data_IF_190823482511
#
_entry.id   IF_190823482511
#
_cell.length_a   1.000
_cell.length_b   1.000
_cell.length_c   1.000
_cell.angle_alpha   90.00
_cell.angle_beta   90.00
_cell.angle_gamma   90.00
#
_symmetry.space_group_name_H-M   'P 1'
#
loop_
_entity.id
_entity.type
_entity.pdbx_description
1 polymer ?
#
# COMPACT_ATOMS: atom_id res chain seq x y z
N UNK A 1 18.53 -18.31 -2.09
CA UNK A 1 16.93 -19.67 -0.97
C UNK A 1 17.83 -20.54 -0.22
N UNK A 2 19.06 -21.13 -0.82
CA UNK A 2 19.55 -21.85 0.25
C UNK A 2 20.40 -21.23 1.61
N UNK A 3 20.62 -20.20 1.43
CA UNK A 3 21.32 -19.06 2.81
C UNK A 3 19.86 -18.95 3.84
N UNK A 4 18.40 -18.87 3.66
CA UNK A 4 18.10 -18.77 4.08
C UNK A 4 17.59 -19.09 5.60
N UNK A 5 17.52 -18.32 6.94
CA UNK A 5 16.69 -19.26 8.11
C UNK A 5 15.36 -19.60 7.70
N UNK A 6 14.96 -20.74 8.58
CA UNK A 6 13.92 -21.35 8.42
C UNK A 6 12.84 -19.66 8.70
N UNK A 7 13.06 -19.22 9.76
CA UNK A 7 11.71 -18.11 9.70
C UNK A 7 11.55 -16.94 8.27
N UNK A 8 12.91 -16.82 7.89
CA UNK A 8 13.37 -15.99 6.28
C UNK A 8 11.98 -16.82 5.63
N UNK A 9 12.09 -17.68 5.16
CA UNK A 9 11.69 -18.91 4.10
C UNK A 9 9.95 -18.27 4.86
N UNK A 10 10.05 -18.99 5.79
CA UNK A 10 8.20 -18.80 6.13
C UNK A 10 7.69 -17.47 6.04
N UNK A 11 8.49 -16.47 6.26
CA UNK A 11 8.35 -14.39 5.82
C UNK A 11 7.96 -14.71 4.49
N UNK A 12 9.19 -15.31 3.74
CA UNK A 12 9.15 -15.25 2.16
C UNK A 12 7.75 -15.69 1.54
N UNK A 13 7.70 -17.07 2.04
CA UNK A 13 6.38 -17.69 1.26
C UNK A 13 5.38 -16.92 1.62
N UNK A 14 5.18 -16.73 2.48
CA UNK A 14 4.08 -15.78 3.28
C UNK A 14 3.32 -14.80 2.15
N UNK A 15 4.79 -13.89 2.04
CA UNK A 15 4.95 -12.42 0.89
C UNK A 15 4.43 -13.08 -0.35
N UNK A 16 5.14 -14.44 -0.89
CA UNK A 16 4.95 -14.80 -1.96
C UNK A 16 3.46 -15.16 -2.17
N UNK A 17 2.94 -15.81 -1.79
CA UNK A 17 1.35 -16.28 -1.73
C UNK A 17 0.54 -15.28 -0.96
N UNK A 18 0.50 -14.38 -0.73
CA UNK A 18 -0.47 -13.13 -0.09
C UNK A 18 -0.97 -12.35 -1.56
N UNK A 19 -2.29 -12.24 -1.52
CA UNK A 19 -2.58 -11.44 -2.64
C UNK A 19 -3.93 -11.20 -2.14
N UNK A 20 -4.49 -10.08 -2.37
CA UNK A 20 -5.92 -9.24 -2.67
C UNK A 20 -6.88 -10.09 -3.48
N UNK A 21 -7.61 -10.65 -2.32
CA UNK A 21 -9.10 -11.11 -3.25
C UNK A 21 -9.52 -9.90 -4.52
N UNK A 22 -9.24 -10.52 -5.72
CA UNK A 22 -9.94 -9.76 -6.92
C UNK A 22 -11.30 -9.86 -6.61
N UNK A 23 -12.09 -10.69 -6.56
CA UNK A 23 -13.56 -10.82 -6.54
C UNK A 23 -14.18 -9.76 -5.94
N UNK A 24 -13.54 -9.20 -4.50
CA UNK A 24 -14.05 -8.31 -3.15
C UNK A 24 -13.26 -7.51 -4.16
N UNK A 25 -12.55 -6.51 -4.68
CA UNK A 25 -12.19 -5.59 -5.33
C UNK A 25 -12.96 -5.40 -6.60
N UNK A 26 -13.25 -6.19 -7.26
CA UNK A 26 -14.56 -5.81 -8.13
C UNK A 26 -15.78 -5.72 -7.77
N UNK A 27 -16.42 -5.63 -6.72
CA UNK A 27 -17.38 -5.85 -5.95
C UNK A 27 -17.56 -4.28 -5.02
N UNK A 28 -15.91 -4.07 -4.66
CA UNK A 28 -15.52 -2.92 -4.03
C UNK A 28 -16.20 -1.48 -5.14
N UNK A 29 -15.15 -2.27 -6.47
CA UNK A 29 -15.11 -0.44 -7.25
C UNK A 29 -16.72 -0.32 -7.67
N UNK A 30 -17.43 -1.78 -8.00
CA UNK A 30 -19.14 -1.25 -8.54
C UNK A 30 -19.89 -1.03 -7.06
N UNK A 31 -19.23 -1.27 -5.85
CA UNK A 31 -20.33 -0.82 -4.76
C UNK A 31 -20.01 0.97 -4.60
N UNK A 32 -18.47 1.85 -5.01
CA UNK A 32 -18.10 2.80 -4.86
C UNK A 32 -18.63 3.57 -6.37
N UNK A 33 -18.38 3.00 -7.46
CA UNK A 33 -18.28 4.23 -8.31
C UNK A 33 -19.49 3.56 -9.56
N UNK A 34 -20.19 2.25 -8.99
CA UNK A 34 -21.62 1.94 -9.66
C UNK A 34 -21.36 1.31 -11.07
N UNK A 35 -20.30 0.92 -11.20
CA UNK A 35 -19.72 0.15 -12.86
C UNK A 35 -19.41 -1.53 -12.19
N UNK A 36 -19.48 -2.11 -13.45
CA UNK A 36 -19.19 -3.55 -13.33
C UNK A 36 -17.44 -3.73 -13.84
N UNK A 37 -16.40 -3.54 -13.20
CA UNK A 37 -15.30 -3.79 -13.89
C UNK A 37 -15.02 -4.88 -14.39
N UNK A 38 -13.99 -5.30 -15.17
CA UNK A 38 -13.57 -6.37 -15.82
C UNK A 38 -12.68 -7.01 -14.59
N UNK A 39 -12.52 -8.64 -14.58
CA UNK A 39 -11.36 -9.06 -13.96
C UNK A 39 -9.73 -8.53 -13.79
N UNK A 40 -9.69 -8.31 -15.42
CA UNK A 40 -8.51 -7.07 -15.38
C UNK A 40 -8.16 -6.69 -14.80
N UNK A 41 -9.26 -5.43 -14.81
CA UNK A 41 -9.54 -4.09 -14.24
C UNK A 41 -8.64 -4.24 -12.29
N UNK A 42 -9.81 -5.07 -11.96
CA UNK A 42 -9.52 -6.07 -10.68
C UNK A 42 -8.24 -6.52 -10.23
N UNK A 43 -7.61 -7.32 -11.36
CA UNK A 43 -6.59 -8.07 -10.97
C UNK A 43 -5.20 -7.14 -10.77
N UNK A 44 -5.37 -5.80 -11.56
CA UNK A 44 -4.48 -4.36 -11.61
C UNK A 44 -4.60 -3.80 -10.40
N UNK A 45 -5.73 -3.31 -10.12
CA UNK A 45 -5.97 -2.76 -8.55
C UNK A 45 -5.87 -3.23 -7.56
N UNK A 46 -5.58 -4.91 -8.00
CA UNK A 46 -5.36 -5.76 -6.58
C UNK A 46 -4.03 -5.77 -6.17
N UNK A 47 -3.09 -5.40 -7.14
CA UNK A 47 -1.34 -5.47 -7.41
C UNK A 47 -1.19 -4.72 -6.96
N UNK A 48 -1.78 -3.19 -7.53
CA UNK A 48 -0.78 -1.84 -6.78
C UNK A 48 -1.40 -1.78 -5.29
N UNK A 49 -2.45 -2.11 -4.86
CA UNK A 49 -2.91 -2.55 -3.50
C UNK A 49 -2.16 -3.56 -2.73
N UNK A 50 -1.62 -4.41 -3.07
CA UNK A 50 -0.13 -5.16 -2.46
C UNK A 50 0.81 -4.47 -2.42
N UNK A 51 1.57 -3.97 -3.38
CA UNK A 51 2.72 -3.07 -3.30
C UNK A 51 2.39 -1.90 -2.41
N UNK A 52 1.23 -0.52 -2.42
CA UNK A 52 1.35 0.34 -1.01
C UNK A 52 1.17 -0.63 0.20
N UNK A 53 0.19 -1.69 0.40
CA UNK A 53 0.42 -2.53 1.75
C UNK A 53 1.94 -2.97 2.24
N UNK A 54 2.92 -3.27 1.21
CA UNK A 54 4.15 -3.89 1.31
C UNK A 54 4.83 -2.40 1.39
N UNK A 55 4.76 -1.39 1.09
CA UNK A 55 5.64 0.05 1.03
C UNK A 55 4.90 0.63 2.41
N UNK A 56 3.69 0.11 3.14
CA UNK A 56 3.40 0.48 4.81
C UNK A 56 4.22 0.08 5.44
N UNK A 57 4.14 -1.67 5.32
CA UNK A 57 4.60 -2.17 6.51
C UNK A 57 6.00 -2.21 6.44
N UNK A 58 6.57 -2.15 5.11
CA UNK A 58 7.98 -1.70 5.39
C UNK A 58 8.72 -0.67 6.03
N UNK A 59 7.81 0.66 5.71
CA UNK A 59 7.86 2.15 6.62
C UNK A 59 7.82 1.89 8.06
N UNK A 60 6.81 0.93 8.63
CA UNK A 60 6.11 0.74 9.47
C UNK A 60 7.03 -0.31 10.69
N UNK A 61 8.14 -0.87 9.75
CA UNK A 61 9.47 -1.48 10.70
C UNK A 61 10.17 -0.45 10.52
N UNK A 62 10.71 -0.26 9.99
CA UNK A 62 11.49 0.74 9.74
C UNK A 62 11.24 2.36 11.26
N UNK A 63 9.86 2.54 11.17
CA UNK A 63 9.94 3.44 12.42
C UNK A 63 9.55 2.75 13.93
N UNK A 64 9.10 1.42 13.80
CA UNK A 64 9.78 0.47 14.66
C UNK A 64 10.99 0.24 15.27
N UNK A 65 12.12 0.07 14.44
CA UNK A 65 13.60 -0.07 14.27
C UNK A 65 13.43 1.13 14.89
N UNK A 66 13.62 2.38 14.65
CA UNK A 66 13.84 3.57 15.04
C UNK A 66 13.89 3.91 15.92
N UNK A 67 12.77 3.29 16.71
CA UNK A 67 12.13 3.88 18.02
C UNK A 67 12.68 2.51 18.77
N UNK A 68 13.45 1.75 18.85
CA UNK A 68 14.18 0.56 19.37
C UNK A 68 12.95 0.05 19.96
N UNK A 69 12.19 -0.05 19.68
CA UNK A 69 10.91 -1.35 19.56
C UNK A 69 10.99 -2.34 18.75
N UNK A 70 10.18 -3.64 19.38
CA UNK A 70 9.99 -4.94 18.74
C UNK A 70 8.69 -5.58 18.77
N UNK A 71 8.43 -6.72 18.37
CA UNK A 71 7.35 -7.27 18.56
C UNK A 71 6.79 -7.18 16.99
N UNK A 72 5.14 -7.56 17.38
CA UNK A 72 4.28 -6.49 16.31
C UNK A 72 3.93 -5.42 16.41
N UNK A 73 3.63 -4.96 15.07
CA UNK A 73 3.59 -3.32 14.50
C UNK A 73 2.21 -3.02 15.27
N UNK A 74 2.51 -2.19 15.96
CA UNK A 74 1.44 -1.30 17.00
C UNK A 74 0.71 -0.54 16.05
N UNK A 75 -0.61 0.53 16.08
CA UNK A 75 -1.46 1.49 15.00
C UNK A 75 -0.86 2.89 15.02
N UNK A 76 0.75 3.11 16.07
CA UNK A 76 0.96 4.22 15.98
C UNK A 76 2.28 4.02 14.76
N UNK A 77 3.19 2.99 14.43
CA UNK A 77 3.80 2.97 13.51
C UNK A 77 3.40 2.79 12.26
N UNK A 78 1.80 2.14 11.84
CA UNK A 78 1.17 2.44 10.66
C UNK A 78 1.08 4.15 10.06
N UNK A 79 0.60 4.42 11.38
CA UNK A 79 0.39 5.85 11.33
C UNK A 79 1.39 7.10 10.83
N UNK A 80 2.76 6.62 11.44
CA UNK A 80 4.06 6.99 11.00
C UNK A 80 4.28 6.67 10.04
N UNK A 81 4.08 5.46 9.55
CA UNK A 81 4.58 4.94 7.92
C UNK A 81 3.57 5.85 6.76
N UNK A 82 2.29 5.93 7.01
CA UNK A 82 1.66 6.64 5.72
C UNK A 82 1.89 8.03 6.31
N UNK A 83 2.47 8.63 7.42
CA UNK A 83 3.13 9.95 7.55
C UNK A 83 4.44 10.01 6.70
N UNK A 84 4.92 9.28 6.90
CA UNK A 84 6.77 9.13 6.31
C UNK A 84 6.31 8.70 4.31
N UNK A 85 5.33 8.31 3.97
CA UNK A 85 4.87 7.62 2.99
C UNK A 85 4.39 9.04 1.97
N UNK A 86 2.97 9.94 2.70
CA UNK A 86 2.77 11.11 2.24
C UNK A 86 3.73 12.10 1.86
N UNK A 87 4.72 12.61 2.90
CA UNK A 87 5.12 13.61 2.45
C UNK A 87 7.05 12.75 1.37
N UNK A 88 6.84 11.68 0.86
CA UNK A 88 7.56 11.03 0.12
C UNK A 88 6.95 11.00 -1.46
N UNK A 89 5.85 10.76 -1.34
CA UNK A 89 4.97 10.67 -2.13
C UNK A 89 3.93 11.72 -2.68
N UNK A 90 4.24 12.62 -2.02
CA UNK A 90 3.13 13.90 -1.83
C UNK A 90 1.32 12.77 -1.50
N UNK A 91 0.91 13.70 -0.83
CA UNK A 91 -0.79 14.03 -0.89
C UNK A 91 -1.33 12.69 -1.79
N UNK A 92 -1.44 11.07 -1.62
CA UNK A 92 -2.10 10.16 -2.58
C UNK A 92 -3.70 10.89 -2.88
N UNK A 93 -4.01 11.80 -3.88
CA UNK A 93 -5.68 12.00 -3.83
C UNK A 93 -5.65 13.05 -3.81
N UNK A 94 -5.21 14.19 -3.25
CA UNK A 94 -5.21 15.58 -3.24
C UNK A 94 -4.23 15.95 -4.06
N UNK A 95 -5.10 16.27 -5.53
CA UNK A 95 -4.98 17.19 -6.31
C UNK A 95 -5.61 18.64 -6.03
N UNK A 96 -4.43 19.41 -4.40
CA UNK A 96 -4.59 20.27 -4.33
C UNK A 96 -4.06 21.04 -5.42
N UNK A 97 -5.24 22.07 -6.18
CA UNK A 97 -4.75 23.15 -7.14
C UNK A 97 -3.49 23.64 -6.80
N UNK A 98 -2.27 23.16 -7.18
CA UNK A 98 -0.99 24.35 -6.71
C UNK A 98 -1.27 25.87 -7.49
N UNK A 99 -1.64 26.70 -6.30
CA UNK A 99 -2.12 27.73 -6.11
C UNK A 99 -1.33 28.68 -7.07
N UNK A 100 -1.33 29.20 -7.74
CA UNK A 100 -0.82 30.12 -9.11
C UNK A 100 -0.83 29.18 -10.58
N UNK A 101 -0.52 27.82 -10.87
CA UNK A 101 -0.97 27.80 -12.01
C UNK A 101 -1.97 27.58 -13.14
N UNK A 102 -2.46 28.86 -13.34
CA UNK A 102 -3.60 28.85 -14.53
C UNK A 102 -3.00 27.51 -15.80
N UNK A 103 -3.71 26.44 -15.69
CA UNK A 103 -3.23 25.04 -16.61
C UNK A 103 -3.30 25.66 -17.87
N UNK A 104 -4.54 26.49 -18.50
CA UNK A 104 -4.81 26.76 -19.85
C UNK A 104 -4.93 28.39 -19.38
N UNK A 105 -3.85 29.26 -20.80
CA UNK A 105 -4.43 30.19 -21.34
C UNK A 105 -5.02 29.79 -22.99
N UNK A 106 -6.27 31.01 -23.05
CA UNK A 106 -6.58 30.65 -24.77
C UNK A 106 -5.92 31.72 -25.34
#
# INVERSE_FOLDING_TARGET
MENFTQDQHDRYEQYRRSAINKNTVRKFINHTFGTNPSMNVAQVISGFSKVFVGEMVEKARQVQQSRGESGPLAPEHLREAYRMYTEEKGKVGVALPQRGKRLFFR
#
